data_IF_753051499261
#
_entry.id   IF_753051499261
#
_cell.length_a   1.000
_cell.length_b   1.000
_cell.length_c   1.000
_cell.angle_alpha   90.00
_cell.angle_beta   90.00
_cell.angle_gamma   90.00
#
_symmetry.space_group_name_H-M   'P 1'
#
loop_
_entity.id
_entity.type
_entity.pdbx_description
1 polymer ?
#
# COMPACT_ATOMS: atom_id res chain seq x y z
N UNK A 1 0.69 12.83 -53.75
CA UNK A 1 0.37 13.89 -53.01
C UNK A 1 0.64 13.82 -51.27
N UNK A 2 1.63 14.16 -50.83
CA UNK A 2 2.02 14.31 -49.43
C UNK A 2 1.50 14.74 -48.31
N UNK A 3 0.77 14.38 -47.39
CA UNK A 3 0.58 15.46 -46.39
C UNK A 3 1.33 15.39 -45.22
N UNK A 4 1.80 16.32 -45.18
CA UNK A 4 2.76 16.79 -43.92
C UNK A 4 2.16 16.84 -43.24
N UNK A 5 3.04 16.30 -41.87
CA UNK A 5 2.13 16.47 -39.78
C UNK A 5 2.77 17.67 -40.02
N UNK A 6 2.07 18.17 -38.82
CA UNK A 6 3.07 19.57 -38.15
C UNK A 6 3.60 19.17 -37.38
N UNK A 7 5.08 19.61 -37.21
CA UNK A 7 6.16 19.43 -36.19
C UNK A 7 5.65 19.83 -34.45
N UNK A 8 5.97 19.22 -33.93
CA UNK A 8 5.39 19.18 -32.18
C UNK A 8 6.51 20.23 -31.91
N UNK A 9 6.02 21.30 -31.37
CA UNK A 9 6.57 21.76 -30.74
C UNK A 9 6.84 22.08 -29.00
N UNK A 10 8.18 22.10 -28.74
CA UNK A 10 8.70 21.09 -27.21
C UNK A 10 8.24 21.98 -26.20
N UNK A 11 7.84 23.28 -26.01
CA UNK A 11 7.83 23.72 -24.74
C UNK A 11 5.92 24.30 -24.44
N UNK A 12 5.81 22.76 -24.48
CA UNK A 12 4.57 23.08 -23.03
C UNK A 12 4.44 21.77 -22.13
N UNK A 13 5.10 22.73 -20.98
CA UNK A 13 5.31 22.21 -19.79
C UNK A 13 3.46 21.86 -19.10
N UNK A 14 3.00 20.95 -18.82
CA UNK A 14 1.97 21.00 -18.80
C UNK A 14 1.52 21.31 -16.78
N UNK A 15 1.32 22.34 -17.10
CA UNK A 15 0.46 23.00 -15.70
C UNK A 15 -0.94 21.91 -15.81
N UNK A 16 -0.80 20.97 -14.43
CA UNK A 16 -2.24 20.37 -14.20
C UNK A 16 -2.84 21.27 -13.41
N UNK A 17 -3.38 22.28 -13.68
CA UNK A 17 -4.28 22.85 -13.25
C UNK A 17 -5.69 22.86 -14.04
N UNK A 18 -6.78 22.08 -12.80
CA UNK A 18 -7.48 21.79 -13.17
C UNK A 18 -8.82 22.17 -13.67
N UNK A 19 -9.09 22.21 -14.85
CA UNK A 19 -10.64 23.22 -15.16
C UNK A 19 -11.19 23.06 -14.08
N UNK A 20 -11.64 23.94 -13.14
CA UNK A 20 -12.98 23.74 -12.38
C UNK A 20 -14.38 24.34 -13.47
N UNK A 21 -14.75 23.05 -13.88
CA UNK A 21 -16.49 23.29 -14.38
C UNK A 21 -17.01 23.31 -13.25
N UNK A 22 -17.87 24.46 -13.14
CA UNK A 22 -19.04 24.66 -11.91
C UNK A 22 -20.34 24.29 -12.66
N UNK A 23 -20.93 23.69 -12.47
CA UNK A 23 -22.37 22.51 -12.05
C UNK A 23 -22.48 21.39 -12.63
N UNK A 24 -21.45 20.66 -11.58
CA UNK A 24 -22.19 19.27 -10.74
C UNK A 24 -21.19 19.21 -9.96
N UNK A 25 -21.97 19.08 -8.81
CA UNK A 25 -20.77 18.58 -7.24
C UNK A 25 -21.53 16.95 -7.78
N UNK A 26 -20.71 15.98 -8.03
CA UNK A 26 -20.61 14.39 -7.60
C UNK A 26 -21.29 14.81 -6.03
N UNK A 27 -22.20 13.52 -5.65
CA UNK A 27 -22.57 13.44 -4.43
C UNK A 27 -21.48 13.50 -3.33
N UNK A 28 -21.60 14.39 -2.75
CA UNK A 28 -20.07 14.55 -1.67
C UNK A 28 -20.28 13.35 -0.71
N UNK A 29 -19.08 12.50 -1.39
CA UNK A 29 -18.75 11.61 -0.03
C UNK A 29 -19.21 12.10 1.25
N UNK A 30 -19.59 11.82 2.07
CA UNK A 30 -19.56 12.52 3.52
C UNK A 30 -18.62 12.43 3.57
N UNK A 31 -17.86 13.36 4.20
CA UNK A 31 -16.34 13.30 5.14
C UNK A 31 -16.47 12.94 5.86
N UNK A 32 -16.12 11.78 6.23
CA UNK A 32 -16.57 11.16 7.83
C UNK A 32 -15.97 12.30 8.42
N UNK A 33 -16.86 12.51 9.61
CA UNK A 33 -16.00 13.67 10.54
C UNK A 33 -14.73 12.90 11.33
N UNK A 34 -13.51 13.70 11.32
CA UNK A 34 -12.19 13.76 11.89
C UNK A 34 -12.52 12.68 12.92
N UNK A 35 -12.76 11.17 12.71
CA UNK A 35 -12.35 10.24 13.57
C UNK A 35 -11.27 10.11 13.99
N UNK A 36 -10.58 10.56 14.32
CA UNK A 36 -8.96 9.39 14.98
C UNK A 36 -9.97 8.14 15.26
N UNK A 37 -9.56 7.03 14.50
CA UNK A 37 -10.38 6.18 14.40
C UNK A 37 -10.14 5.61 15.59
N UNK A 38 -10.65 5.35 16.64
CA UNK A 38 -10.55 4.79 18.49
C UNK A 38 -9.80 3.50 17.69
N UNK A 39 -8.69 2.89 18.12
CA UNK A 39 -8.15 1.60 18.09
C UNK A 39 -9.00 0.90 18.74
N UNK A 40 -9.33 -0.17 17.23
CA UNK A 40 -9.78 -1.23 17.90
C UNK A 40 -8.97 -2.43 18.47
N UNK A 41 -9.37 -2.75 19.60
CA UNK A 41 -8.06 -3.68 20.29
C UNK A 41 -8.89 -5.05 19.77
N UNK A 42 -9.57 -5.41 19.54
CA UNK A 42 -10.06 -6.72 18.89
C UNK A 42 -9.08 -6.67 17.58
N UNK A 43 -9.22 -5.78 17.06
CA UNK A 43 -8.47 -5.94 15.34
C UNK A 43 -7.28 -7.02 15.41
N UNK A 44 -7.28 -7.88 14.70
CA UNK A 44 -6.20 -8.97 14.66
C UNK A 44 -5.45 -8.46 12.98
N UNK A 45 -4.45 -8.85 13.22
CA UNK A 45 -3.02 -9.05 12.21
C UNK A 45 -3.84 -9.78 10.74
N UNK A 46 -3.74 -10.87 11.21
CA UNK A 46 -4.86 -11.53 9.79
C UNK A 46 -5.80 -12.59 10.48
N UNK A 47 -6.94 -12.95 9.30
CA UNK A 47 -8.05 -13.20 10.10
C UNK A 47 -7.99 -14.99 10.34
N UNK A 48 -8.86 -15.45 11.63
CA UNK A 48 -8.35 -16.84 11.97
C UNK A 48 -7.18 -17.70 12.56
N UNK A 49 -5.81 -16.52 12.82
CA UNK A 49 -5.12 -16.92 13.38
C UNK A 49 -3.82 -15.67 13.59
N UNK A 50 -3.41 -16.35 15.00
CA UNK A 50 -2.23 -15.05 15.47
C UNK A 50 -1.37 -15.60 15.13
N UNK A 51 -0.44 -14.12 14.31
CA UNK A 51 0.81 -14.42 13.93
C UNK A 51 2.24 -13.79 15.19
N UNK A 52 2.71 -15.22 15.15
CA UNK A 52 3.86 -14.48 16.42
C UNK A 52 4.92 -13.82 15.51
N UNK A 53 5.13 -12.91 16.56
CA UNK A 53 6.18 -11.80 16.34
C UNK A 53 5.48 -10.64 15.96
N UNK A 54 4.12 -10.28 15.85
CA UNK A 54 3.02 -9.43 15.12
C UNK A 54 2.12 -8.92 16.26
N UNK A 55 2.62 -7.39 16.63
CA UNK A 55 1.71 -6.73 17.93
C UNK A 55 0.66 -5.91 17.15
N UNK A 56 -0.67 -5.66 17.71
CA UNK A 56 -1.27 -4.67 17.63
C UNK A 56 -0.87 -3.37 18.30
N UNK A 57 -0.08 -2.06 17.53
CA UNK A 57 0.17 -1.08 18.15
C UNK A 57 -1.02 -0.32 19.00
N UNK A 58 -0.99 -0.32 20.38
CA UNK A 58 -1.60 0.22 21.44
C UNK A 58 -1.89 1.59 21.86
N UNK A 59 -0.45 1.94 22.15
CA UNK A 59 0.03 3.04 22.00
C UNK A 59 -0.61 4.29 21.57
N UNK A 60 -1.59 5.15 22.00
CA UNK A 60 -1.92 6.22 21.42
C UNK A 60 -1.11 7.59 20.57
N UNK A 61 0.07 7.86 21.08
CA UNK A 61 1.13 8.68 20.78
C UNK A 61 1.57 8.00 19.89
N UNK A 62 2.17 6.84 19.64
CA UNK A 62 3.05 6.32 18.40
C UNK A 62 1.93 5.79 17.52
N UNK A 63 0.77 5.53 17.77
CA UNK A 63 0.28 5.17 16.24
C UNK A 63 -0.27 6.48 15.68
N UNK A 64 -0.53 7.92 16.24
CA UNK A 64 -0.75 9.02 15.89
C UNK A 64 0.46 9.69 15.01
N UNK A 65 2.10 8.99 15.88
CA UNK A 65 3.32 9.43 15.39
C UNK A 65 3.14 8.87 13.78
N UNK A 66 3.29 7.87 13.72
CA UNK A 66 3.60 7.07 12.49
C UNK A 66 2.06 7.36 12.08
N UNK A 67 0.80 7.45 11.90
CA UNK A 67 0.29 7.77 11.04
C UNK A 67 0.12 9.25 10.33
N UNK A 68 0.66 10.49 11.07
CA UNK A 68 1.25 11.77 10.86
C UNK A 68 2.18 11.54 9.75
N UNK A 69 3.28 10.46 10.11
CA UNK A 69 4.77 10.40 9.47
C UNK A 69 3.88 9.78 7.96
N UNK A 70 3.68 8.88 8.00
CA UNK A 70 2.85 7.68 6.84
C UNK A 70 1.91 8.91 6.15
N UNK A 71 1.25 9.79 6.12
CA UNK A 71 0.41 10.60 5.85
C UNK A 71 1.12 11.88 5.22
N UNK A 72 2.19 11.84 5.51
CA UNK A 72 3.51 12.60 4.55
C UNK A 72 4.00 12.62 3.46
N UNK A 73 4.14 11.02 3.46
CA UNK A 73 5.57 10.31 2.45
C UNK A 73 4.33 10.38 1.40
N UNK A 74 3.07 9.99 1.76
CA UNK A 74 1.85 9.54 0.19
C UNK A 74 1.79 10.91 -0.32
N UNK A 75 1.71 12.17 0.39
CA UNK A 75 1.40 13.51 -0.35
C UNK A 75 -0.38 13.51 0.01
N UNK A 76 -0.94 12.69 1.01
CA UNK A 76 -2.25 12.85 1.08
C UNK A 76 -2.41 12.83 2.77
N UNK A 77 -3.50 13.36 2.87
CA UNK A 77 -4.55 13.91 4.11
C UNK A 77 -3.90 13.02 5.82
N UNK A 78 -3.58 14.25 6.36
CA UNK A 78 -2.67 13.71 7.67
C UNK A 78 -3.69 12.74 8.83
N UNK A 79 -5.05 12.56 8.03
CA UNK A 79 -6.19 12.04 9.06
C UNK A 79 -6.91 10.82 8.32
N UNK A 80 -6.26 10.32 7.04
CA UNK A 80 -6.70 9.22 6.33
C UNK A 80 -5.42 8.12 5.44
N UNK A 81 -5.52 7.18 5.44
CA UNK A 81 -4.73 5.98 4.76
C UNK A 81 -4.94 6.71 3.22
N UNK A 82 -3.18 6.57 3.35
CA UNK A 82 -2.96 7.75 2.02
C UNK A 82 -2.77 7.31 0.59
N UNK A 83 -3.16 5.87 0.76
CA UNK A 83 -2.64 5.59 -0.18
C UNK A 83 -3.66 5.13 -1.78
N UNK A 84 -3.28 4.94 -2.83
CA UNK A 84 -4.19 5.18 -3.90
C UNK A 84 -5.08 3.76 -4.06
N UNK A 85 -6.39 4.26 -3.92
CA UNK A 85 -7.74 3.14 -4.16
C UNK A 85 -7.67 2.56 -5.18
N UNK A 86 -7.33 1.70 -5.81
CA UNK A 86 -8.09 1.28 -7.58
C UNK A 86 -9.38 1.30 -7.44
N UNK A 87 -9.82 1.44 -9.13
CA UNK A 87 -10.92 1.66 -9.50
C UNK A 87 -11.63 0.66 -10.36
N UNK A 88 -13.10 0.32 -10.10
CA UNK A 88 -13.08 -0.34 -10.98
C UNK A 88 -13.33 -0.36 -12.38
N UNK A 89 -12.35 -1.05 -13.16
CA UNK A 89 -12.69 -0.61 -14.73
C UNK A 89 -13.99 -1.15 -15.29
N UNK A 90 -14.59 0.08 -16.13
CA UNK A 90 -15.71 -0.06 -16.50
C UNK A 90 -15.62 0.24 -18.23
N UNK A 91 -16.79 -0.13 -18.73
CA UNK A 91 -16.63 0.68 -20.60
C UNK A 91 -16.26 2.06 -20.30
N UNK A 92 -16.90 3.00 -19.77
CA UNK A 92 -16.39 4.54 -19.64
C UNK A 92 -14.67 4.64 -19.68
N UNK A 93 -14.24 3.37 -18.58
CA UNK A 93 -12.86 4.03 -18.60
C UNK A 93 -11.84 3.53 -18.92
N UNK A 94 -12.28 2.06 -19.75
CA UNK A 94 -11.39 1.29 -20.95
C UNK A 94 -10.25 2.14 -21.70
N UNK A 95 -10.96 2.76 -22.10
CA UNK A 95 -10.43 3.70 -23.73
C UNK A 95 -8.98 4.53 -22.95
N UNK A 96 -8.91 4.42 -21.39
CA UNK A 96 -7.59 4.94 -21.28
C UNK A 96 -6.31 4.13 -21.41
N UNK A 97 -6.63 2.84 -21.16
CA UNK A 97 -5.59 1.72 -21.49
C UNK A 97 -5.21 2.10 -22.94
N UNK A 98 -5.33 2.58 -23.98
CA UNK A 98 -4.85 2.86 -25.35
C UNK A 98 -4.27 4.31 -25.21
N UNK A 99 -4.70 5.19 -24.32
CA UNK A 99 -4.16 6.58 -24.46
C UNK A 99 -2.73 6.80 -23.46
N UNK A 100 -2.57 5.97 -22.67
CA UNK A 100 -1.37 5.83 -22.04
C UNK A 100 -0.63 4.70 -20.98
N UNK A 101 0.39 4.18 -21.36
CA UNK A 101 1.44 3.10 -20.95
C UNK A 101 0.56 2.74 -19.64
N UNK A 102 0.52 1.69 -19.52
CA UNK A 102 0.14 0.93 -18.60
C UNK A 102 0.51 -0.50 -18.00
N UNK A 103 0.79 -1.17 -16.62
CA UNK A 103 1.27 -2.02 -16.43
C UNK A 103 -0.26 -3.28 -15.91
N UNK A 104 0.55 -4.17 -16.15
CA UNK A 104 -0.58 -5.64 -15.53
C UNK A 104 -0.03 -6.27 -15.11
N UNK A 105 -0.35 -6.50 -13.67
CA UNK A 105 0.12 -8.02 -13.02
C UNK A 105 -1.56 -8.26 -12.45
N UNK A 106 -1.19 -10.18 -11.97
CA UNK A 106 -2.26 -10.54 -11.17
C UNK A 106 -2.57 -9.91 -10.00
N UNK A 107 -3.92 -9.50 -9.36
CA UNK A 107 -4.75 -8.89 -8.30
C UNK A 107 -4.20 -10.09 -7.35
N UNK A 108 -3.48 -9.82 -6.38
CA UNK A 108 -3.16 -10.49 -5.02
C UNK A 108 -4.39 -11.14 -4.44
N UNK A 109 -5.08 -11.84 -3.63
CA UNK A 109 -6.02 -12.26 -2.50
C UNK A 109 -5.13 -12.52 -1.41
N UNK A 110 -5.42 -11.31 -0.24
CA UNK A 110 -5.29 -10.70 0.85
C UNK A 110 -5.24 -9.66 1.70
N UNK A 111 -4.81 -9.43 2.45
CA UNK A 111 -5.28 -8.01 2.94
C UNK A 111 -3.92 -6.79 2.78
N UNK A 112 -4.74 -5.78 2.60
CA UNK A 112 -3.26 -4.96 1.73
C UNK A 112 -2.73 -4.10 3.30
N UNK A 113 -2.11 -3.59 3.03
CA UNK A 113 -0.52 -3.16 3.78
C UNK A 113 0.06 -2.31 3.35
N UNK A 114 0.14 -0.81 4.61
CA UNK A 114 1.59 -0.22 3.83
C UNK A 114 2.73 -0.66 5.12
N UNK A 115 3.44 -0.99 4.33
CA UNK A 115 4.97 -1.60 5.26
C UNK A 115 6.10 -0.41 5.37
N UNK A 116 6.61 -0.52 6.71
CA UNK A 116 7.18 0.80 6.89
C UNK A 116 8.22 0.37 7.49
N UNK A 117 9.91 0.22 7.21
CA UNK A 117 11.14 0.48 7.76
C UNK A 117 11.16 1.62 8.42
N UNK A 118 11.43 1.70 9.81
CA UNK A 118 11.68 3.51 10.11
C UNK A 118 13.62 3.41 10.23
N UNK A 119 13.55 4.60 10.54
CA UNK A 119 14.96 4.66 10.67
C UNK A 119 16.27 3.81 11.44
N UNK A 120 15.44 3.29 12.64
CA UNK A 120 16.50 2.26 13.72
C UNK A 120 16.14 0.82 13.22
N UNK A 121 15.37 1.24 12.06
CA UNK A 121 14.78 -0.63 11.58
C UNK A 121 13.83 -0.95 11.92
N UNK A 122 12.97 -0.71 12.86
CA UNK A 122 11.81 -0.82 13.50
C UNK A 122 10.83 -1.32 12.48
N UNK A 123 9.85 -1.98 12.81
CA UNK A 123 8.59 -2.19 11.14
C UNK A 123 7.91 -2.31 11.84
N UNK A 124 6.77 -1.76 10.63
CA UNK A 124 5.49 -1.38 10.60
C UNK A 124 4.41 -1.73 10.11
N UNK A 125 3.32 -2.07 9.96
CA UNK A 125 2.40 -2.68 8.91
C UNK A 125 0.92 -2.08 9.27
N UNK A 126 0.41 -0.98 8.48
CA UNK A 126 -0.69 -0.38 8.70
C UNK A 126 -2.00 -0.78 7.80
N UNK A 127 -2.80 -1.60 8.09
CA UNK A 127 -3.83 -1.62 7.47
C UNK A 127 -4.62 -0.73 7.01
N UNK A 128 -5.70 -0.86 6.14
CA UNK A 128 -6.69 -0.46 5.24
C UNK A 128 -7.71 0.66 6.28
N UNK A 129 -7.74 0.07 7.81
CA UNK A 129 -8.81 0.86 8.73
C UNK A 129 -7.73 1.36 9.74
N UNK A 130 -6.14 1.88 9.24
CA UNK A 130 -5.65 2.76 10.12
C UNK A 130 -4.73 2.08 11.29
N UNK A 131 -5.37 0.09 11.53
CA UNK A 131 -4.62 -0.53 12.31
C UNK A 131 -3.44 -0.14 12.28
N UNK A 132 -2.07 -0.34 13.27
CA UNK A 132 -0.64 -0.16 12.96
C UNK A 132 -0.17 -1.55 14.00
N UNK A 133 0.10 -2.28 13.30
CA UNK A 133 0.91 -3.16 14.10
C UNK A 133 2.36 -3.18 13.37
N UNK A 134 2.88 -3.47 15.07
CA UNK A 134 4.94 -3.88 15.15
C UNK A 134 5.35 -5.47 14.88
N UNK A 135 6.18 -5.28 13.94
CA UNK A 135 6.96 -6.53 14.33
C UNK A 135 7.86 -6.73 15.48
N UNK A 136 8.20 -7.89 15.76
CA UNK A 136 9.31 -7.75 16.95
C UNK A 136 10.74 -7.99 15.92
N UNK A 137 12.00 -7.65 16.48
CA UNK A 137 13.25 -7.61 16.13
C UNK A 137 13.59 -9.56 15.68
N UNK A 138 12.86 -10.48 16.59
CA UNK A 138 13.57 -11.45 15.94
C UNK A 138 12.71 -11.82 15.00
N UNK A 139 11.80 -11.73 14.72
CA UNK A 139 10.53 -11.95 13.02
C UNK A 139 10.79 -10.88 12.23
N UNK A 140 11.37 -9.56 12.48
CA UNK A 140 11.82 -8.52 11.58
C UNK A 140 12.43 -9.15 10.01
N UNK A 141 12.33 -8.64 9.05
CA UNK A 141 13.08 -9.00 7.74
C UNK A 141 13.45 -8.09 7.44
N UNK A 142 15.19 -8.83 7.67
CA UNK A 142 16.37 -7.79 7.17
C UNK A 142 16.24 -7.54 5.84
N UNK A 143 15.97 -6.00 5.69
CA UNK A 143 16.05 -5.74 4.03
C UNK A 143 17.56 -4.69 4.25
N UNK A 144 18.08 -5.16 3.48
CA UNK A 144 19.69 -5.01 2.55
C UNK A 144 19.64 -4.85 1.32
N UNK A 145 20.46 -3.38 1.13
CA UNK A 145 20.31 -2.93 -0.65
C UNK A 145 21.86 -4.27 -1.05
N UNK A 146 21.86 -3.73 -2.41
CA UNK A 146 22.46 -5.59 -3.01
C UNK A 146 24.18 -4.76 -2.67
N UNK A 147 24.56 -3.52 -2.05
CA UNK A 147 25.88 -2.98 -1.72
C UNK A 147 26.11 -3.35 0.32
N UNK A 148 24.87 -4.44 0.42
CA UNK A 148 24.80 -4.72 1.93
C UNK A 148 24.38 -3.66 3.10
N UNK A 149 23.90 -2.74 2.93
CA UNK A 149 23.59 -1.57 3.69
C UNK A 149 22.27 -1.95 4.23
N UNK A 150 21.54 -1.61 5.54
CA UNK A 150 20.14 -1.79 5.50
C UNK A 150 19.48 -0.66 5.35
N UNK A 151 18.49 -1.33 4.54
CA UNK A 151 17.19 -0.36 4.37
C UNK A 151 15.90 0.26 5.37
N UNK A 152 16.48 1.64 5.16
CA UNK A 152 15.48 1.98 6.52
C UNK A 152 14.98 3.16 5.78
N UNK A 153 14.00 4.03 6.72
CA UNK A 153 13.40 5.13 6.45
C UNK A 153 12.72 4.97 4.71
N UNK A 154 11.61 3.94 5.00
CA UNK A 154 11.06 3.51 3.62
C UNK A 154 9.87 2.91 3.69
N UNK A 155 9.17 3.38 3.03
CA UNK A 155 7.77 3.10 2.66
C UNK A 155 7.20 2.05 1.44
N UNK A 156 6.37 0.95 1.85
CA UNK A 156 6.61 0.22 0.43
C UNK A 156 4.91 -0.46 0.33
N UNK A 157 4.11 -0.46 -0.79
CA UNK A 157 2.46 -0.62 -0.32
C UNK A 157 2.47 -2.12 -0.95
N UNK A 158 1.93 -3.28 -0.31
CA UNK A 158 1.73 -4.61 -0.30
C UNK A 158 0.80 -5.26 -0.58
N UNK A 159 0.34 -6.22 -0.88
CA UNK A 159 -0.67 -7.27 -0.37
C UNK A 159 0.03 -8.23 0.83
N UNK A 160 -0.60 -8.82 2.15
CA UNK A 160 -0.18 -9.76 2.55
C UNK A 160 -1.01 -10.99 2.06
N UNK A 161 -0.50 -12.05 1.68
CA UNK A 161 -0.84 -13.13 0.88
C UNK A 161 -0.65 -14.59 1.59
N UNK A 162 -1.28 -15.59 1.60
CA UNK A 162 -1.43 -16.99 2.03
C UNK A 162 -1.17 -17.78 1.29
N UNK A 163 0.03 -18.39 1.10
CA UNK A 163 0.41 -19.47 0.36
C UNK A 163 -0.81 -20.51 0.08
N UNK A 164 -0.96 -20.72 -1.11
CA UNK A 164 -2.10 -21.87 -1.21
C UNK A 164 -1.20 -23.43 -1.41
N UNK A 165 -1.15 -23.99 -0.63
CA UNK A 165 -0.25 -25.19 -0.70
C UNK A 165 -1.04 -25.90 -2.16
N UNK A 166 -0.55 -26.11 -3.06
CA UNK A 166 -0.68 -26.82 -4.31
C UNK A 166 -1.09 -27.95 -3.78
N UNK A 167 -2.78 -28.41 -4.14
CA UNK A 167 -3.32 -30.18 -3.43
C UNK A 167 -2.87 -30.51 -4.65
N UNK A 168 -1.84 -30.52 -4.81
CA UNK A 168 -0.92 -32.12 -6.25
C UNK A 168 -0.17 -32.87 -5.69
N UNK A 169 0.00 -32.95 -4.27
CA UNK A 169 1.05 -34.17 -4.20
C UNK A 169 0.39 -35.10 -3.46
N UNK A 170 -0.01 -36.34 -3.84
CA UNK A 170 0.33 -38.15 -3.77
C UNK A 170 0.63 -38.11 -2.55
N UNK A 171 -0.67 -38.99 -1.84
CA UNK A 171 -0.69 -40.12 -0.78
C UNK A 171 0.91 -40.06 0.20
N UNK A 172 1.03 -39.37 1.97
CA UNK A 172 1.59 -40.06 2.77
C UNK A 172 0.72 -38.51 3.76
N UNK A 173 0.59 -38.81 4.56
CA UNK A 173 -0.19 -38.11 6.21
C UNK A 173 1.12 -37.54 6.39
N UNK A 174 1.47 -36.26 5.52
CA UNK A 174 2.69 -35.21 6.26
C UNK A 174 1.77 -34.00 7.28
N UNK A 175 2.08 -33.89 8.17
CA UNK A 175 2.04 -32.80 8.84
C UNK A 175 1.65 -31.43 7.89
N UNK A 176 0.61 -30.85 8.53
CA UNK A 176 0.02 -29.67 8.01
C UNK A 176 0.89 -28.33 8.34
N UNK A 177 1.65 -28.12 7.10
CA UNK A 177 3.13 -27.12 7.02
C UNK A 177 2.39 -25.82 7.25
N UNK A 178 3.15 -24.95 8.39
CA UNK A 178 2.62 -23.76 8.45
C UNK A 178 2.19 -22.83 7.82
N UNK A 179 1.33 -22.44 7.60
CA UNK A 179 0.27 -21.27 6.14
C UNK A 179 1.34 -20.57 6.10
N UNK A 180 2.45 -20.16 5.28
CA UNK A 180 3.49 -19.00 5.11
C UNK A 180 2.48 -18.06 4.48
N UNK A 181 2.88 -17.49 5.21
CA UNK A 181 2.26 -15.79 5.05
C UNK A 181 3.68 -15.01 4.20
N UNK A 182 3.30 -14.33 2.68
CA UNK A 182 4.17 -13.61 1.62
C UNK A 182 2.98 -12.16 1.55
N UNK A 183 4.36 -11.63 2.21
CA UNK A 183 3.93 -10.00 1.94
C UNK A 183 4.45 -9.66 0.06
N UNK A 184 3.30 -9.59 -0.66
CA UNK A 184 3.71 -9.09 -2.32
C UNK A 184 3.65 -7.23 -2.29
N UNK A 185 4.95 -7.32 -2.51
CA UNK A 185 5.34 -5.87 -2.32
C UNK A 185 4.68 -4.98 -3.80
N UNK A 186 4.12 -4.42 -3.78
CA UNK A 186 3.31 -3.63 -5.19
C UNK A 186 3.79 -2.24 -5.28
N UNK A 187 4.34 -1.50 -4.36
CA UNK A 187 5.35 -0.32 -4.92
C UNK A 187 5.85 0.47 -3.98
N UNK A 188 6.38 1.08 -4.03
CA UNK A 188 7.60 2.21 -2.74
C UNK A 188 7.56 3.61 -3.06
N UNK A 189 6.38 4.13 -2.01
CA UNK A 189 6.32 5.31 -1.96
C UNK A 189 7.46 5.94 -1.58
N UNK A 190 8.46 5.51 -0.44
CA UNK A 190 9.84 6.19 -0.25
C UNK A 190 10.84 5.05 0.18
N UNK A 191 11.94 5.41 -0.23
CA UNK A 191 12.93 4.28 0.13
C UNK A 191 14.47 5.01 0.61
N UNK A 192 14.48 4.45 1.87
CA UNK A 192 15.65 5.24 2.28
C UNK A 192 16.22 6.77 2.42
N UNK A 193 14.58 7.06 2.53
CA UNK A 193 14.27 8.56 3.11
C UNK A 193 14.48 9.81 1.69
N UNK A 194 14.62 8.65 0.75
CA UNK A 194 13.97 9.32 -0.95
C UNK A 194 12.33 9.09 -1.16
N UNK A 195 11.68 10.34 -1.62
CA UNK A 195 10.44 10.09 -1.92
C UNK A 195 10.49 9.46 -3.61
#
# INVERSE_FOLDING_TARGET
>A
MERRRPLSNPNQTTNWRMLRNSKTRPPSLNKPGSIFTRIDRDTKFFEGQDVNGIHLLTDFDQVRELQVRLGRFSKGPEDFFPVNWPVSLTTENIDKLNSSPYVVAPKPSGTRFLFYVDSDGGMFLENMTQHIFRVDEGHAVKMVSSDGRPVTDTLLDGVLCKEKLNHDDNCNGGEENPKKLTLVIRDSIRCNGVE
#
